data_IF_252466715745
#
_entry.id   IF_252466715745
#
_cell.length_a   1.000
_cell.length_b   1.000
_cell.length_c   1.000
_cell.angle_alpha   90.00
_cell.angle_beta   90.00
_cell.angle_gamma   90.00
#
_symmetry.space_group_name_H-M   'P 1'
#
loop_
_entity.id
_entity.type
_entity.pdbx_description
1 polymer ?
#
# COMPACT_ATOMS: atom_id res chain seq x y z
N UNK A 1 73.09 -21.32 26.82
CA UNK A 1 71.64 -21.32 26.94
C UNK A 1 70.52 -20.87 26.11
N UNK A 2 70.33 -21.93 25.47
CA UNK A 2 69.28 -21.71 24.29
C UNK A 2 67.88 -22.46 24.66
N UNK A 3 67.08 -21.54 24.65
CA UNK A 3 65.64 -21.66 24.62
C UNK A 3 64.75 -20.99 24.25
N UNK A 4 64.13 -21.74 23.32
CA UNK A 4 62.80 -20.72 22.26
C UNK A 4 61.68 -21.08 22.58
N UNK A 5 61.22 -19.98 22.74
CA UNK A 5 59.76 -19.76 22.62
C UNK A 5 58.76 -19.30 21.61
N UNK A 6 57.61 -19.91 21.58
CA UNK A 6 56.65 -20.39 20.59
C UNK A 6 55.97 -18.84 20.44
N UNK A 7 55.32 -18.83 19.68
CA UNK A 7 54.20 -17.80 18.97
C UNK A 7 52.86 -18.14 20.02
N UNK A 8 52.17 -17.55 20.88
CA UNK A 8 50.75 -18.36 20.79
C UNK A 8 49.66 -17.80 20.07
N UNK A 9 48.93 -18.29 19.43
CA UNK A 9 47.58 -18.34 18.38
C UNK A 9 46.76 -17.83 18.91
N UNK A 10 46.22 -16.58 18.46
CA UNK A 10 45.06 -15.79 19.45
C UNK A 10 43.55 -16.69 18.76
N UNK A 11 42.78 -17.71 19.23
CA UNK A 11 41.58 -18.17 17.97
C UNK A 11 40.59 -17.09 18.79
N UNK A 12 40.40 -15.98 17.76
CA UNK A 12 38.69 -15.93 17.17
C UNK A 12 38.07 -16.50 17.19
N UNK A 13 37.16 -16.91 18.75
CA UNK A 13 35.77 -16.92 18.94
C UNK A 13 34.75 -15.76 17.97
N UNK A 14 34.34 -16.89 16.77
CA UNK A 14 33.05 -16.33 15.66
C UNK A 14 31.86 -16.60 16.22
N UNK A 15 30.92 -16.11 17.06
CA UNK A 15 29.93 -16.33 17.37
C UNK A 15 28.92 -16.18 16.48
N UNK A 16 27.99 -17.36 15.87
CA UNK A 16 27.28 -17.62 15.58
C UNK A 16 26.20 -17.58 15.76
N UNK A 17 25.65 -16.05 14.92
CA UNK A 17 24.48 -15.40 15.23
C UNK A 17 23.52 -16.48 14.28
N UNK A 18 22.39 -16.98 14.68
CA UNK A 18 21.39 -17.94 14.05
C UNK A 18 20.83 -16.84 12.83
N UNK A 19 20.90 -16.66 11.73
CA UNK A 19 20.11 -16.92 10.76
C UNK A 19 18.69 -16.88 10.76
N UNK A 20 18.27 -15.91 11.31
CA UNK A 20 16.67 -16.39 10.94
C UNK A 20 16.09 -16.30 9.80
N UNK A 21 15.87 -18.00 9.14
CA UNK A 21 15.28 -17.68 8.39
C UNK A 21 14.37 -16.94 7.35
N UNK A 22 14.53 -16.71 5.97
CA UNK A 22 13.26 -16.14 5.45
C UNK A 22 12.00 -16.80 5.25
N UNK A 23 11.16 -15.98 6.34
CA UNK A 23 9.54 -16.03 5.81
C UNK A 23 9.26 -16.36 4.40
N UNK A 24 9.43 -17.90 3.46
CA UNK A 24 8.62 -18.26 2.61
C UNK A 24 7.23 -16.79 2.57
N UNK A 25 7.01 -16.67 1.17
CA UNK A 25 5.64 -16.27 0.72
C UNK A 25 4.63 -17.84 1.38
N UNK A 26 3.87 -17.24 2.59
CA UNK A 26 2.88 -18.11 2.49
C UNK A 26 2.12 -18.01 1.49
N UNK A 27 2.51 -18.98 0.80
CA UNK A 27 1.37 -19.25 -0.37
C UNK A 27 -0.66 -19.40 0.21
N UNK A 28 -0.95 -18.49 0.37
CA UNK A 28 -2.27 -17.91 1.13
C UNK A 28 -3.11 -18.80 0.61
N UNK A 29 -4.34 -19.86 0.83
CA UNK A 29 -5.32 -20.93 0.37
C UNK A 29 -5.93 -20.04 -0.54
N UNK A 30 -6.46 -18.62 -0.21
CA UNK A 30 -7.31 -17.68 -0.77
C UNK A 30 -6.65 -16.98 -1.73
N UNK A 31 -5.41 -16.85 -2.51
CA UNK A 31 -4.40 -16.52 -3.26
C UNK A 31 -4.64 -14.64 -3.13
N UNK A 32 -5.00 -14.17 -1.24
CA UNK A 32 -5.24 -13.03 -1.20
C UNK A 32 -6.44 -12.89 -0.80
N UNK A 33 -6.49 -11.77 0.21
CA UNK A 33 -8.08 -11.52 0.46
C UNK A 33 -8.55 -9.61 0.30
N UNK A 34 -9.13 -9.48 -0.13
CA UNK A 34 -9.99 -8.30 -0.37
C UNK A 34 -11.10 -7.62 0.00
N UNK A 35 -11.46 -6.75 1.21
CA UNK A 35 -12.68 -6.79 1.94
C UNK A 35 -12.90 -4.99 1.37
N UNK A 36 -14.26 -5.15 0.37
CA UNK A 36 -14.49 -4.19 -0.23
C UNK A 36 -16.32 -3.67 -0.36
N UNK A 37 -16.74 -2.47 0.65
CA UNK A 37 -18.25 -2.25 0.74
C UNK A 37 -19.21 -3.64 0.66
N UNK A 38 -18.75 -4.51 1.78
CA UNK A 38 -19.89 -4.97 1.87
C UNK A 38 -19.41 -6.60 1.89
N UNK A 39 -18.21 -6.66 -0.21
CA UNK A 39 -18.02 -7.74 -0.57
C UNK A 39 -16.62 -8.37 0.21
N UNK A 40 -16.34 -9.45 0.35
CA UNK A 40 -15.33 -10.52 0.68
C UNK A 40 -14.87 -11.16 -0.88
N UNK A 41 -13.44 -10.90 -1.55
CA UNK A 41 -12.96 -11.05 -2.46
C UNK A 41 -11.70 -12.05 -2.13
N UNK A 42 -11.42 -12.65 -2.82
CA UNK A 42 -10.31 -14.00 -2.74
C UNK A 42 -9.78 -13.75 -4.42
N UNK A 43 -7.87 -13.73 -4.15
CA UNK A 43 -7.70 -14.22 -5.29
C UNK A 43 -7.44 -15.43 -6.29
N UNK A 44 -8.21 -16.37 -5.67
CA UNK A 44 -8.51 -17.53 -6.68
C UNK A 44 -10.34 -17.56 -6.40
N UNK A 45 -10.41 -18.05 -7.41
CA UNK A 45 -12.30 -18.40 -6.86
C UNK A 45 -12.33 -19.83 -6.24
N UNK A 46 -13.59 -19.16 -5.27
CA UNK A 46 -14.21 -20.01 -4.74
C UNK A 46 -15.26 -21.15 -4.91
N UNK A 47 -14.20 -22.65 -5.16
CA UNK A 47 -14.99 -23.93 -5.56
C UNK A 47 -16.38 -23.89 -4.56
N UNK A 48 -17.34 -24.24 -5.13
CA UNK A 48 -18.35 -24.61 -3.85
C UNK A 48 -17.90 -25.84 -2.78
N UNK A 49 -16.86 -26.75 -3.17
CA UNK A 49 -16.59 -27.30 -1.87
C UNK A 49 -14.73 -27.69 -2.24
N UNK A 50 -14.37 -28.58 -1.39
CA UNK A 50 -13.02 -29.26 -1.05
C UNK A 50 -12.01 -28.27 -0.24
N UNK A 51 -10.95 -29.44 -0.27
CA UNK A 51 -9.67 -29.03 1.12
C UNK A 51 -9.08 -27.59 0.72
N UNK A 52 -9.00 -27.27 -0.35
CA UNK A 52 -8.62 -25.43 -0.26
C UNK A 52 -9.44 -24.57 0.03
N UNK A 53 -11.04 -24.53 -0.54
CA UNK A 53 -11.91 -23.81 -0.45
C UNK A 53 -12.14 -23.59 1.38
N UNK A 54 -12.16 -24.79 2.29
CA UNK A 54 -12.03 -25.18 3.59
C UNK A 54 -11.13 -23.76 4.48
N UNK A 55 -9.57 -24.13 3.60
CA UNK A 55 -8.10 -23.62 4.19
C UNK A 55 -8.22 -22.01 4.00
N UNK A 56 -8.90 -21.87 2.87
CA UNK A 56 -9.40 -20.46 2.65
C UNK A 56 -10.76 -19.95 3.44
N UNK A 57 -11.72 -20.55 3.62
CA UNK A 57 -12.95 -20.24 4.60
C UNK A 57 -12.26 -20.13 6.02
N UNK A 58 -10.99 -20.68 6.74
CA UNK A 58 -10.82 -20.72 7.89
C UNK A 58 -9.97 -19.56 8.13
N UNK A 59 -8.79 -19.14 6.70
CA UNK A 59 -8.32 -17.94 6.61
C UNK A 59 -9.40 -16.67 6.68
N UNK A 60 -10.44 -16.52 5.80
CA UNK A 60 -11.81 -15.85 6.15
C UNK A 60 -11.93 -15.61 7.56
N UNK A 61 -12.10 -16.92 7.89
CA UNK A 61 -12.44 -16.37 9.33
C UNK A 61 -11.40 -15.65 10.17
N UNK A 62 -10.19 -15.81 10.45
CA UNK A 62 -8.88 -15.40 10.90
C UNK A 62 -8.74 -13.85 10.74
N UNK A 63 -9.07 -13.39 9.51
CA UNK A 63 -9.31 -12.24 8.85
C UNK A 63 -11.12 -11.72 9.32
N UNK A 64 -11.40 -11.99 9.59
CA UNK A 64 -12.85 -11.31 9.98
C UNK A 64 -12.54 -11.36 11.54
N UNK A 65 -11.98 -12.26 12.30
CA UNK A 65 -11.67 -12.01 14.23
C UNK A 65 -10.68 -11.12 14.03
N UNK A 66 -10.04 -10.62 13.27
CA UNK A 66 -8.75 -9.34 13.07
C UNK A 66 -10.26 -7.97 12.49
N UNK A 67 -11.21 -8.05 12.53
CA UNK A 67 -12.09 -6.71 12.17
C UNK A 67 -12.98 -6.76 13.10
N UNK A 68 -13.14 -6.55 14.17
CA UNK A 68 -14.15 -6.24 15.08
C UNK A 68 -15.47 -5.41 14.70
N UNK A 69 -15.28 -4.69 13.37
CA UNK A 69 -16.35 -3.78 12.75
C UNK A 69 -17.33 -4.74 11.79
N UNK A 70 -16.81 -6.17 11.74
CA UNK A 70 -18.00 -7.04 10.71
C UNK A 70 -18.03 -7.57 11.64
N UNK A 71 -19.80 -7.62 11.52
CA UNK A 71 -20.64 -8.26 12.22
C UNK A 71 -21.69 -9.26 11.99
N UNK A 72 -21.82 -9.19 10.51
CA UNK A 72 -22.20 -10.21 9.58
C UNK A 72 -21.13 -10.73 8.62
N UNK A 73 -21.62 -12.38 8.60
CA UNK A 73 -20.86 -12.60 7.29
C UNK A 73 -21.76 -13.83 6.73
N UNK A 74 -21.89 -13.76 5.61
CA UNK A 74 -23.04 -14.45 4.13
C UNK A 74 -22.21 -14.84 3.36
N UNK A 75 -22.45 -16.03 3.42
CA UNK A 75 -22.03 -16.92 2.64
C UNK A 75 -23.20 -17.32 1.30
N UNK A 76 -22.94 -16.85 0.13
CA UNK A 76 -23.67 -17.85 -1.01
C UNK A 76 -23.12 -18.74 -1.49
N UNK A 77 -23.76 -19.90 -1.98
CA UNK A 77 -23.73 -20.78 -3.19
C UNK A 77 -24.32 -20.24 -3.87
N UNK A 78 -23.45 -19.98 -4.92
CA UNK A 78 -24.20 -20.08 -6.78
C UNK A 78 -23.67 -21.48 -7.64
N UNK A 79 -24.62 -22.41 -7.54
CA UNK A 79 -24.53 -23.66 -8.17
C UNK A 79 -25.53 -23.56 -9.46
N UNK A 80 -24.90 -24.27 -11.09
CA UNK A 80 -26.25 -24.13 -11.57
C UNK A 80 -27.43 -25.02 -11.68
N UNK A 81 -28.80 -24.59 -11.79
CA UNK A 81 -30.21 -24.33 -11.47
C UNK A 81 -30.40 -25.59 -11.12
N UNK A 82 -29.85 -26.86 -12.08
CA UNK A 82 -29.98 -28.00 -11.96
C UNK A 82 -29.67 -28.63 -10.20
N UNK A 83 -28.55 -28.21 -9.76
CA UNK A 83 -28.19 -28.84 -8.53
C UNK A 83 -28.64 -27.43 -7.66
N UNK A 84 -29.15 -26.15 -7.82
CA UNK A 84 -29.76 -25.33 -6.60
C UNK A 84 -31.09 -25.92 -6.74
N UNK A 85 -32.05 -26.04 -7.77
CA UNK A 85 -33.07 -26.81 -7.77
C UNK A 85 -33.57 -28.33 -6.70
N UNK A 86 -32.49 -29.07 -6.53
CA UNK A 86 -32.57 -30.41 -5.68
C UNK A 86 -31.82 -30.08 -4.06
N UNK A 87 -31.89 -28.76 -4.18
CA UNK A 87 -31.69 -28.45 -2.50
C UNK A 87 -29.58 -28.29 -2.43
N UNK A 88 -29.24 -28.74 -3.44
CA UNK A 88 -27.90 -28.59 -2.93
C UNK A 88 -27.15 -27.53 -3.07
N UNK A 89 -27.74 -26.54 -3.03
CA UNK A 89 -27.17 -24.95 -3.11
C UNK A 89 -27.54 -24.77 -1.28
N UNK A 90 -28.21 -24.97 -1.04
CA UNK A 90 -28.36 -24.38 0.50
C UNK A 90 -27.62 -25.65 1.28
N UNK A 91 -27.62 -26.54 1.11
CA UNK A 91 -26.61 -27.74 1.62
C UNK A 91 -24.70 -27.67 1.78
N UNK A 92 -24.87 -26.59 0.45
CA UNK A 92 -23.26 -25.96 0.14
C UNK A 92 -23.14 -24.85 1.16
N UNK A 93 -24.00 -24.34 0.74
CA UNK A 93 -23.90 -22.82 1.54
C UNK A 93 -23.77 -22.86 3.30
N UNK A 94 -24.54 -23.82 3.18
CA UNK A 94 -24.68 -24.62 5.31
C UNK A 94 -23.16 -25.03 5.40
N UNK A 95 -23.06 -25.91 4.41
CA UNK A 95 -21.64 -26.65 4.84
C UNK A 95 -20.28 -25.55 5.02
N UNK A 96 -20.20 -24.85 4.12
CA UNK A 96 -19.55 -23.70 4.14
C UNK A 96 -19.34 -22.77 5.49
N UNK A 97 -20.57 -22.40 5.78
CA UNK A 97 -21.02 -21.49 6.75
C UNK A 97 -20.40 -22.38 8.51
N UNK A 98 -20.69 -23.61 8.13
CA UNK A 98 -20.35 -24.13 9.20
C UNK A 98 -18.38 -24.42 9.71
N UNK A 99 -18.18 -24.54 8.35
CA UNK A 99 -16.41 -24.43 8.45
C UNK A 99 -16.09 -22.65 9.11
N UNK A 100 -16.47 -21.55 9.01
CA UNK A 100 -16.57 -20.66 9.43
C UNK A 100 -16.59 -20.74 10.95
N UNK A 101 -17.98 -21.24 11.25
CA UNK A 101 -18.18 -21.31 12.49
C UNK A 101 -17.47 -22.00 13.59
N UNK A 102 -16.44 -23.07 13.00
CA UNK A 102 -15.76 -23.95 13.34
C UNK A 102 -14.79 -23.74 13.44
N UNK A 103 -14.33 -22.63 12.78
CA UNK A 103 -12.86 -21.52 13.16
C UNK A 103 -12.89 -20.41 13.95
N UNK A 104 -13.98 -20.33 14.65
CA UNK A 104 -14.23 -19.43 15.80
C UNK A 104 -15.19 -18.03 15.77
N UNK A 105 -16.08 -17.88 13.98
CA UNK A 105 -17.00 -17.00 14.00
C UNK A 105 -18.45 -17.83 14.70
N UNK A 106 -18.77 -16.74 15.53
CA UNK A 106 -20.09 -16.70 16.30
C UNK A 106 -21.15 -17.35 15.42
N UNK A 107 -21.81 -18.41 15.73
CA UNK A 107 -22.96 -18.48 15.03
C UNK A 107 -24.33 -17.46 14.42
N UNK A 108 -24.34 -16.45 15.31
CA UNK A 108 -25.05 -15.54 15.26
C UNK A 108 -24.83 -14.53 14.20
N UNK A 109 -23.64 -13.94 13.74
CA UNK A 109 -22.91 -13.79 13.16
C UNK A 109 -22.84 -14.09 11.49
N UNK A 110 -22.97 -15.61 11.23
CA UNK A 110 -23.26 -16.14 9.75
C UNK A 110 -24.25 -16.62 9.44
N UNK A 111 -24.73 -15.84 8.33
CA UNK A 111 -25.84 -16.72 7.65
C UNK A 111 -25.18 -17.05 6.18
N UNK A 112 -26.30 -17.84 5.93
CA UNK A 112 -25.78 -18.72 4.39
C UNK A 112 -27.04 -18.57 3.76
N UNK A 113 -26.54 -18.27 2.34
CA UNK A 113 -28.05 -18.26 1.23
C UNK A 113 -27.25 -18.96 -0.06
N UNK A 114 -28.43 -19.46 -0.93
CA UNK A 114 -28.44 -20.01 -2.22
C UNK A 114 -28.98 -19.41 -3.13
N UNK A 115 -28.02 -18.26 -3.95
CA UNK A 115 -29.12 -17.38 -4.98
C UNK A 115 -28.73 -18.00 -6.43
N UNK A 116 -29.90 -18.29 -7.19
CA UNK A 116 -29.68 -18.39 -8.43
C UNK A 116 -28.53 -18.57 -8.90
N UNK A 117 -27.46 -19.36 -9.66
CA UNK A 117 -26.74 -19.51 -10.59
C UNK A 117 -26.43 -18.88 -11.82
N UNK A 118 -25.93 -18.76 -12.30
CA UNK A 118 -25.74 -18.48 -14.16
C UNK A 118 -25.68 -19.85 -14.57
N UNK A 119 -26.65 -20.44 -15.61
CA UNK A 119 -26.57 -21.85 -15.92
C UNK A 119 -25.32 -22.43 -16.38
N UNK A 120 -24.61 -21.28 -16.93
CA UNK A 120 -23.00 -21.87 -17.54
C UNK A 120 -21.50 -21.73 -16.96
N UNK A 121 -21.94 -21.39 -15.90
CA UNK A 121 -21.21 -21.23 -14.90
C UNK A 121 -20.93 -22.12 -14.03
N UNK A 122 -19.65 -22.73 -13.41
CA UNK A 122 -19.31 -23.78 -12.59
C UNK A 122 -19.52 -23.60 -11.28
N UNK A 123 -20.29 -24.17 -9.87
CA UNK A 123 -20.18 -23.65 -9.11
C UNK A 123 -19.50 -23.03 -7.76
N UNK A 124 -19.82 -22.31 -7.13
CA UNK A 124 -18.86 -21.09 -6.80
C UNK A 124 -19.20 -20.82 -5.49
N UNK A 125 -18.57 -20.61 -4.47
CA UNK A 125 -19.07 -19.43 -3.15
C UNK A 125 -19.05 -17.81 -3.52
N UNK A 126 -19.59 -17.24 -2.39
CA UNK A 126 -19.50 -15.91 -2.52
C UNK A 126 -19.60 -15.03 -1.07
N UNK A 127 -18.55 -14.86 -0.57
CA UNK A 127 -18.99 -13.80 0.72
C UNK A 127 -18.90 -12.38 0.60
N UNK A 128 -19.86 -12.36 1.42
CA UNK A 128 -20.36 -10.68 2.23
C UNK A 128 -20.04 -10.36 3.44
N UNK A 129 -20.26 -9.60 3.88
CA UNK A 129 -20.05 -8.95 5.58
C UNK A 129 -20.68 -7.69 5.55
N UNK A 130 -21.38 -7.45 6.68
CA UNK A 130 -22.04 -6.02 6.98
C UNK A 130 -20.97 -5.34 8.38
N UNK A 131 -20.09 -4.20 8.14
CA UNK A 131 -19.92 -4.08 9.12
C UNK A 131 -20.51 -2.53 9.82
N UNK A 132 -20.57 -2.91 11.41
CA UNK A 132 -21.35 -1.87 12.38
C UNK A 132 -20.35 -1.17 13.45
N UNK A 133 -19.62 -0.28 12.63
CA UNK A 133 -18.21 0.11 13.58
C UNK A 133 -18.92 0.72 14.06
N UNK A 134 -18.15 0.54 15.74
CA UNK A 134 -18.30 1.84 16.61
C UNK A 134 -17.76 3.05 16.86
N UNK A 135 -16.66 3.61 15.96
CA UNK A 135 -16.53 5.02 15.52
C UNK A 135 -16.71 4.70 13.83
N UNK A 136 -16.35 5.93 13.31
CA UNK A 136 -16.77 6.60 11.74
C UNK A 136 -14.95 6.37 11.29
N UNK A 137 -14.94 5.17 10.43
CA UNK A 137 -13.33 5.52 9.69
C UNK A 137 -13.08 6.61 8.85
N UNK A 138 -11.91 7.47 9.10
CA UNK A 138 -11.18 8.10 8.33
C UNK A 138 -10.68 7.94 6.80
N UNK A 139 -10.45 6.51 6.89
CA UNK A 139 -10.00 5.86 5.96
C UNK A 139 -10.39 4.86 5.48
N UNK A 140 -9.85 4.18 4.20
CA UNK A 140 -10.07 2.95 4.26
C UNK A 140 -8.72 2.93 3.39
N UNK A 141 -8.11 1.70 3.96
CA UNK A 141 -6.85 1.14 3.06
C UNK A 141 -7.03 -0.03 1.73
N UNK A 142 -6.85 1.34 0.53
CA UNK A 142 -7.66 0.51 -0.82
C UNK A 142 -7.09 -0.88 -1.32
N UNK A 143 -5.02 -0.66 -0.85
CA UNK A 143 -4.33 -1.21 -1.38
C UNK A 143 -3.07 -1.46 -0.47
N UNK A 144 -2.34 -2.82 -0.06
CA UNK A 144 -1.62 -2.77 0.87
C UNK A 144 -0.86 -4.11 -0.50
N UNK A 145 0.77 -3.84 -0.07
CA UNK A 145 1.61 -4.94 -0.50
C UNK A 145 2.67 -4.77 0.74
N UNK A 146 3.68 -5.71 0.87
CA UNK A 146 4.29 -6.30 2.11
C UNK A 146 3.43 -5.67 3.07
N UNK A 147 4.42 -5.58 4.58
CA UNK A 147 3.69 -5.22 5.81
C UNK A 147 3.50 -3.87 6.18
N UNK A 148 1.76 -4.02 6.37
CA UNK A 148 0.95 -2.57 6.45
C UNK A 148 0.56 -2.93 7.78
N UNK A 149 0.93 -2.07 9.08
CA UNK A 149 0.54 -1.90 10.34
C UNK A 149 -0.15 -0.89 10.63
N UNK A 150 -1.27 -0.86 11.33
CA UNK A 150 -1.85 0.49 12.43
C UNK A 150 -1.84 0.29 13.65
N UNK A 151 -1.22 0.97 14.64
CA UNK A 151 -1.37 1.26 16.47
C UNK A 151 -2.30 2.53 16.54
N UNK A 152 -3.04 2.64 17.94
CA UNK A 152 -3.69 3.58 18.19
C UNK A 152 -3.06 4.12 19.04
N UNK A 153 -2.48 5.15 19.53
CA UNK A 153 -1.68 5.60 20.52
C UNK A 153 -0.05 4.88 20.88
N UNK A 154 0.05 4.60 22.06
CA UNK A 154 1.42 3.53 21.90
C UNK A 154 0.78 2.13 21.97
N UNK A 155 -0.31 1.84 21.92
CA UNK A 155 -0.98 0.35 21.54
C UNK A 155 -0.18 -0.40 20.04
N UNK A 156 0.16 -1.57 20.58
CA UNK A 156 0.63 -2.76 20.09
C UNK A 156 0.23 -2.54 18.23
N UNK A 157 1.47 -2.32 17.21
CA UNK A 157 1.12 -1.83 16.20
C UNK A 157 0.29 -3.96 15.15
N UNK A 158 -0.88 -3.50 14.68
CA UNK A 158 -1.82 -4.59 14.12
C UNK A 158 -1.54 -4.48 12.53
N UNK A 159 -1.26 -5.92 11.92
CA UNK A 159 -1.17 -6.01 10.30
C UNK A 159 -2.62 -5.31 9.85
N UNK A 160 -2.82 -4.96 8.87
CA UNK A 160 -3.64 -4.09 8.14
C UNK A 160 -3.51 -4.66 6.54
N UNK A 161 -4.47 -4.82 5.92
CA UNK A 161 -5.24 -5.59 4.37
C UNK A 161 -6.19 -4.73 4.16
N UNK A 162 -5.43 -4.75 2.75
CA UNK A 162 -6.62 -4.11 1.71
C UNK A 162 -8.16 -4.35 2.30
N UNK A 163 -8.91 -3.06 2.32
CA UNK A 163 -10.04 -2.82 2.75
C UNK A 163 -10.58 -2.58 3.87
N UNK A 164 -9.22 -2.54 4.94
CA UNK A 164 -9.40 -2.02 6.21
C UNK A 164 -10.00 -0.80 6.20
N UNK A 165 -10.63 -0.92 7.59
CA UNK A 165 -11.16 0.71 7.96
C UNK A 165 -10.25 1.34 8.88
N UNK A 166 -9.68 2.96 9.27
CA UNK A 166 -8.78 3.29 9.45
C UNK A 166 -9.25 4.56 10.04
N UNK A 167 -8.97 4.90 11.61
CA UNK A 167 -9.62 5.45 12.41
C UNK A 167 -8.92 6.78 12.92
N UNK A 168 -9.30 8.21 13.25
CA UNK A 168 -8.62 8.83 13.70
C UNK A 168 -7.90 8.49 14.76
N UNK A 169 -6.73 9.24 15.13
CA UNK A 169 -5.39 8.54 16.15
C UNK A 169 -4.35 8.07 15.59
N UNK A 170 -4.45 7.01 14.51
CA UNK A 170 -4.12 5.83 13.87
C UNK A 170 -2.79 6.47 13.04
N UNK A 171 -2.02 5.14 13.68
CA UNK A 171 -0.12 5.18 13.23
C UNK A 171 -0.37 4.59 12.17
N UNK A 172 -0.24 4.81 10.62
CA UNK A 172 -0.23 3.44 10.15
C UNK A 172 1.22 3.28 9.37
N UNK A 173 1.42 2.26 9.15
CA UNK A 173 3.26 2.57 9.11
C UNK A 173 3.52 1.35 8.06
N UNK A 174 4.16 1.62 6.98
CA UNK A 174 4.75 0.42 5.73
C UNK A 174 6.48 -0.07 6.53
N UNK A 175 6.44 -1.55 6.04
CA UNK A 175 7.70 -1.80 6.50
C UNK A 175 8.37 -1.83 5.03
N UNK A 176 9.61 -2.01 5.37
CA UNK A 176 11.06 -1.91 3.53
C UNK A 176 10.30 -2.31 2.76
N UNK A 177 9.51 -3.39 2.32
CA UNK A 177 8.69 -4.10 1.53
C UNK A 177 7.55 -3.44 1.10
N UNK A 178 6.93 -2.57 2.33
CA UNK A 178 5.76 -2.69 2.65
C UNK A 178 5.04 -1.01 1.26
N UNK A 179 3.90 -0.94 1.12
CA UNK A 179 3.50 0.18 0.32
C UNK A 179 2.05 -0.13 0.40
N UNK A 180 1.12 1.11 0.65
CA UNK A 180 0.07 1.39 1.32
C UNK A 180 -0.41 2.33 0.51
N UNK A 181 -1.78 2.30 -0.57
CA UNK A 181 -3.01 3.82 -0.91
C UNK A 181 -4.21 3.37 0.22
N UNK A 182 -4.21 4.87 1.08
CA UNK A 182 -5.76 5.01 1.46
C UNK A 182 -6.40 6.02 0.90
N UNK A 183 -7.87 5.33 1.15
CA UNK A 183 -8.96 6.31 0.54
C UNK A 183 -8.85 7.20 1.51
N UNK A 184 -8.82 8.60 1.64
CA UNK A 184 -9.48 8.84 3.23
C UNK A 184 -10.97 9.57 2.64
N UNK A 185 -12.13 9.48 3.83
CA UNK A 185 -13.47 10.08 4.07
C UNK A 185 -13.82 11.29 2.83
N UNK A 186 -12.66 12.03 3.04
CA UNK A 186 -12.65 13.59 2.46
C UNK A 186 -12.75 13.42 0.72
N UNK A 187 -12.53 11.77 0.08
CA UNK A 187 -11.93 12.11 -1.22
C UNK A 187 -10.69 12.22 -1.39
N UNK A 188 -9.91 12.70 -0.36
CA UNK A 188 -8.33 12.37 -1.03
C UNK A 188 -7.56 11.39 -0.83
N UNK A 189 -6.46 10.68 -1.99
CA UNK A 189 -5.65 9.69 -1.74
C UNK A 189 -4.73 9.95 -1.14
N UNK A 190 -4.38 8.71 -0.04
CA UNK A 190 -2.59 8.72 0.33
C UNK A 190 -2.26 7.44 -0.19
N UNK A 191 -0.57 7.53 -1.08
CA UNK A 191 -0.07 6.89 -1.10
C UNK A 191 1.56 6.59 -0.21
N UNK A 192 1.45 5.70 0.45
CA UNK A 192 2.49 5.46 1.34
C UNK A 192 3.80 4.92 1.01
N UNK A 193 5.14 5.32 0.50
CA UNK A 193 6.10 4.75 0.25
C UNK A 193 6.76 3.66 1.46
N UNK A 194 7.37 2.61 0.86
CA UNK A 194 8.19 2.02 2.25
C UNK A 194 8.73 2.96 2.95
N UNK A 195 9.31 2.27 4.40
CA UNK A 195 9.68 2.59 5.53
C UNK A 195 8.56 4.06 6.20
N UNK A 196 7.43 4.02 5.39
CA UNK A 196 6.40 5.39 5.69
C UNK A 196 5.74 5.27 7.13
N UNK A 197 5.61 6.28 7.92
CA UNK A 197 4.59 6.10 9.03
C UNK A 197 4.26 7.49 8.62
N UNK A 198 2.69 7.45 9.02
CA UNK A 198 1.59 8.86 9.04
C UNK A 198 0.72 8.10 10.04
N UNK A 199 0.27 9.33 10.62
CA UNK A 199 -0.75 9.48 11.76
C UNK A 199 -2.03 9.87 11.02
N UNK A 200 -2.99 9.49 11.34
CA UNK A 200 -4.18 9.93 10.84
C UNK A 200 -4.58 10.71 12.10
N UNK A 201 -4.62 12.09 11.66
CA UNK A 201 -5.28 13.17 12.75
C UNK A 201 -6.63 13.25 12.74
N UNK A 202 -6.67 14.78 12.62
CA UNK A 202 -8.27 15.09 12.65
C UNK A 202 -9.09 14.83 11.11
N UNK A 203 -9.64 14.11 11.16
CA UNK A 203 -10.92 14.34 9.68
C UNK A 203 -11.96 14.72 10.02
N UNK A 204 -12.18 16.21 9.90
CA UNK A 204 -13.61 17.14 9.71
C UNK A 204 -14.68 17.04 8.22
N UNK A 205 -15.93 16.65 8.37
CA UNK A 205 -16.31 16.88 7.41
C UNK A 205 -17.93 17.62 7.59
N UNK A 206 -17.41 18.95 7.41
CA UNK A 206 -19.07 19.61 7.90
C UNK A 206 -20.35 19.54 6.73
N UNK A 207 -21.22 19.73 7.14
CA UNK A 207 -22.41 19.62 6.28
C UNK A 207 -22.06 21.11 5.37
N UNK A 208 -21.76 21.41 5.35
CA UNK A 208 -21.88 22.85 4.99
C UNK A 208 -20.13 22.72 3.37
N UNK A 209 -19.27 21.61 3.56
CA UNK A 209 -18.50 21.04 2.70
C UNK A 209 -17.33 21.71 3.28
N UNK A 210 -16.98 22.15 4.57
CA UNK A 210 -15.76 22.64 5.15
C UNK A 210 -15.43 21.31 5.78
N UNK A 211 -14.17 21.12 5.85
CA UNK A 211 -13.25 20.17 5.86
C UNK A 211 -11.85 20.55 6.69
N UNK A 212 -11.24 19.68 7.66
CA UNK A 212 -10.35 19.90 8.24
C UNK A 212 -9.33 18.42 8.45
N UNK A 213 -8.45 18.34 7.30
CA UNK A 213 -7.55 16.87 7.95
C UNK A 213 -6.25 17.39 8.01
N UNK A 214 -5.89 16.96 8.90
CA UNK A 214 -4.58 17.07 9.73
C UNK A 214 -3.81 15.36 9.68
N UNK A 215 -2.68 14.84 8.64
CA UNK A 215 -1.98 14.17 8.85
C UNK A 215 -0.64 14.85 9.28
N UNK A 216 -0.07 13.70 10.36
CA UNK A 216 1.04 13.79 10.92
C UNK A 216 2.19 12.88 10.03
N UNK A 217 3.39 13.42 9.32
CA UNK A 217 4.10 11.98 8.57
C UNK A 217 5.10 11.69 9.78
N UNK A 218 5.45 11.05 10.11
CA UNK A 218 6.72 10.98 11.29
C UNK A 218 7.73 10.30 10.85
N UNK A 219 7.60 9.63 9.65
CA UNK A 219 9.24 9.20 8.64
C UNK A 219 8.21 9.04 7.66
N UNK A 220 9.29 8.90 6.41
CA UNK A 220 9.52 8.57 4.70
C UNK A 220 9.04 9.26 3.94
N UNK A 221 7.97 9.17 2.87
CA UNK A 221 7.44 9.37 2.27
C UNK A 221 5.43 9.34 1.99
N UNK A 222 5.03 10.39 2.04
CA UNK A 222 3.73 10.01 1.28
C UNK A 222 3.26 10.40 0.31
N UNK A 223 2.96 10.34 -1.10
CA UNK A 223 2.02 10.90 -1.87
C UNK A 223 0.65 11.67 -1.92
N UNK A 224 0.34 12.46 -1.76
CA UNK A 224 -1.15 12.70 -1.79
C UNK A 224 -1.41 13.10 -2.90
N UNK A 225 -2.76 12.70 -3.27
CA UNK A 225 -3.96 13.59 -4.03
C UNK A 225 -5.23 14.25 -3.12
N UNK A 226 -4.89 15.49 -2.68
CA UNK A 226 -6.01 16.48 -1.71
C UNK A 226 -6.97 16.46 -3.12
N UNK A 227 -8.09 15.92 -2.20
CA UNK A 227 -9.48 16.24 -3.13
C UNK A 227 -9.69 17.79 -3.04
N UNK A 228 -10.11 18.67 -4.31
CA UNK A 228 -10.53 20.06 -4.23
C UNK A 228 -11.33 20.62 -3.17
N UNK A 229 -10.99 21.52 -1.97
CA UNK A 229 -11.47 21.95 -0.72
C UNK A 229 -12.11 23.25 -1.03
N UNK A 230 -13.47 23.50 -0.43
CA UNK A 230 -14.50 24.48 -0.40
C UNK A 230 -14.05 25.73 0.46
N UNK A 231 -14.56 26.84 0.70
CA UNK A 231 -13.78 27.68 1.54
C UNK A 231 -13.79 27.58 2.74
N UNK A 232 -12.91 28.01 3.44
CA UNK A 232 -12.65 27.71 4.99
C UNK A 232 -11.99 26.03 5.17
N UNK A 233 -12.09 24.83 3.93
CA UNK A 233 -11.36 23.96 4.04
C UNK A 233 -9.69 23.93 4.42
N UNK A 234 -9.28 23.29 4.95
CA UNK A 234 -7.93 22.92 6.00
C UNK A 234 -7.34 21.45 5.37
N UNK A 235 -6.67 21.06 4.25
CA UNK A 235 -5.88 20.08 4.48
C UNK A 235 -4.31 19.84 4.73
N UNK A 236 -3.76 19.92 5.82
CA UNK A 236 -2.62 19.92 6.06
C UNK A 236 -1.46 18.43 6.52
N UNK A 237 -0.40 18.41 5.69
CA UNK A 237 0.21 17.03 5.91
C UNK A 237 2.06 17.82 6.82
N UNK A 238 1.65 17.60 7.75
CA UNK A 238 2.56 18.16 8.51
C UNK A 238 3.70 17.14 9.65
N UNK A 239 5.01 17.89 9.63
CA UNK A 239 5.95 16.83 10.04
C UNK A 239 6.64 17.47 11.31
N UNK A 240 8.26 16.87 11.30
CA UNK A 240 8.47 17.17 12.62
C UNK A 240 8.85 19.01 12.34
N UNK A 241 9.23 19.59 11.42
CA UNK A 241 9.34 20.54 11.14
C UNK A 241 8.92 21.63 10.24
N UNK A 242 7.46 21.27 9.36
CA UNK A 242 6.98 21.69 8.61
C UNK A 242 5.73 21.56 8.81
N UNK A 243 4.93 22.50 8.00
CA UNK A 243 3.29 22.65 7.20
C UNK A 243 3.55 21.99 6.21
N UNK A 244 3.01 21.22 5.22
CA UNK A 244 2.64 21.36 3.78
C UNK A 244 1.16 21.38 3.68
N UNK A 245 0.76 22.83 3.37
CA UNK A 245 -0.73 22.95 3.53
C UNK A 245 -1.22 23.21 1.83
N UNK A 246 -2.36 22.95 1.83
CA UNK A 246 -3.05 22.64 -0.12
C UNK A 246 -4.45 23.15 -0.01
N UNK A 247 -4.93 23.54 -1.42
CA UNK A 247 -6.80 23.74 -1.81
C UNK A 247 -6.93 22.93 -2.86
N UNK A 248 -6.50 21.52 -2.83
CA UNK A 248 -6.30 20.75 -3.98
C UNK A 248 -5.30 20.84 -4.95
N UNK A 249 -5.10 19.83 -4.51
CA UNK A 249 -3.54 19.70 -5.08
C UNK A 249 -2.73 17.99 -5.37
N UNK A 250 -1.99 17.57 -6.29
CA UNK A 250 -0.92 16.61 -6.09
C UNK A 250 0.49 16.88 -5.48
N UNK A 251 0.88 16.12 -4.75
CA UNK A 251 2.11 16.46 -3.83
C UNK A 251 2.95 15.38 -3.66
N UNK A 252 4.18 15.42 -3.06
CA UNK A 252 4.60 14.64 -2.33
C UNK A 252 5.37 15.20 -1.00
N UNK A 253 5.23 14.99 0.03
CA UNK A 253 5.99 14.99 1.17
C UNK A 253 6.92 13.87 1.49
N UNK A 254 8.04 14.36 2.17
CA UNK A 254 9.01 13.48 2.96
C UNK A 254 9.57 13.59 4.02
N UNK A 255 9.75 13.07 5.32
CA UNK A 255 10.16 13.21 6.19
C UNK A 255 11.61 12.37 6.69
N UNK A 256 12.56 13.31 6.36
CA UNK A 256 14.34 12.49 6.36
C UNK A 256 14.21 12.65 7.97
N UNK A 257 15.20 11.43 8.14
CA UNK A 257 15.60 10.94 9.87
C UNK A 257 16.46 12.18 10.05
N UNK A 258 17.46 12.78 9.68
CA UNK A 258 17.88 14.34 10.10
C UNK A 258 16.51 15.12 10.38
N UNK A 259 14.98 15.07 10.85
CA UNK A 259 14.44 15.84 10.69
C UNK A 259 14.06 17.31 9.10
N UNK A 260 14.50 17.14 8.44
CA UNK A 260 14.74 17.40 6.76
C UNK A 260 13.27 17.30 6.74
N UNK A 261 11.91 18.35 6.45
CA UNK A 261 11.28 17.78 5.41
C UNK A 261 11.04 18.45 3.98
N UNK A 262 10.68 17.72 2.84
CA UNK A 262 10.80 17.89 1.96
C UNK A 262 9.38 17.93 0.73
N UNK A 263 9.08 18.79 0.21
CA UNK A 263 8.12 18.90 -0.54
C UNK A 263 7.86 18.88 -2.01
N UNK A 264 7.26 17.95 -2.84
CA UNK A 264 7.51 18.17 -4.38
C UNK A 264 5.86 18.04 -4.71
N UNK A 265 5.70 19.99 -4.93
CA UNK A 265 4.25 19.99 -5.83
C UNK A 265 4.30 19.46 -7.52
N UNK A 266 3.31 18.46 -7.54
CA UNK A 266 3.50 17.72 -9.24
C UNK A 266 2.63 18.83 -9.98
N UNK A 267 1.16 19.10 -9.12
CA UNK A 267 -0.07 19.98 -9.79
C UNK A 267 -0.29 20.57 -8.86
N UNK A 268 -1.01 22.13 -8.73
CA UNK A 268 -1.31 22.64 -8.10
C UNK A 268 -0.31 23.55 -7.14
N UNK A 269 -0.78 23.94 -6.42
CA UNK A 269 0.40 24.69 -4.80
C UNK A 269 0.29 24.49 -3.49
N UNK A 270 1.36 24.48 -3.19
CA UNK A 270 1.81 24.07 -1.96
C UNK A 270 2.19 25.07 -1.19
N UNK A 271 1.92 25.76 -0.06
CA UNK A 271 2.40 26.05 1.02
C UNK A 271 2.66 25.60 1.86
N UNK A 272 4.46 25.30 1.63
CA UNK A 272 5.21 25.19 3.21
C UNK A 272 5.77 25.98 3.61
N UNK A 273 5.08 25.50 5.00
CA UNK A 273 5.36 26.58 6.50
C UNK A 273 6.55 25.83 7.07
N UNK A 274 7.80 26.72 7.80
CA UNK A 274 8.15 26.61 9.04
C UNK A 274 7.78 27.43 9.89
N UNK A 275 8.46 27.13 11.48
CA UNK A 275 8.72 28.30 12.45
C UNK A 275 9.61 29.53 11.63
N UNK A 276 10.29 29.72 11.36
CA UNK A 276 10.95 30.94 10.87
C UNK A 276 10.78 31.37 9.46
N UNK A 277 9.55 30.86 8.55
CA UNK A 277 8.74 31.49 7.63
C UNK A 277 8.04 30.37 6.77
N UNK A 278 7.38 31.07 5.98
CA UNK A 278 6.86 30.24 4.55
C UNK A 278 7.19 30.44 3.36
N UNK A 279 6.82 29.55 2.32
CA UNK A 279 7.37 29.70 0.72
C UNK A 279 5.92 28.78 0.00
N UNK A 280 4.94 29.27 -1.12
CA UNK A 280 4.43 28.75 -2.19
C UNK A 280 5.67 27.67 -2.59
N UNK A 281 4.75 26.81 -3.42
CA UNK A 281 5.45 25.93 -3.74
C UNK A 281 4.12 25.53 -5.08
N UNK A 282 4.61 26.07 -6.64
CA UNK A 282 3.77 25.79 -7.38
C UNK A 282 3.81 24.43 -8.01
N UNK A 283 3.60 24.38 -8.86
CA UNK A 283 3.25 22.70 -9.75
C UNK A 283 4.64 22.72 -10.34
N UNK A 284 5.37 21.71 -10.34
CA UNK A 284 6.90 21.54 -10.99
C UNK A 284 8.23 21.96 -10.40
N UNK A 285 7.55 22.24 -8.96
CA UNK A 285 8.54 23.03 -8.00
C UNK A 285 8.90 22.11 -6.77
N UNK A 286 9.79 21.87 -6.20
CA UNK A 286 9.78 21.66 -4.50
C UNK A 286 10.65 22.58 -3.86
N UNK A 287 10.47 22.25 -2.69
CA UNK A 287 11.09 22.72 -1.89
C UNK A 287 11.29 21.70 -0.34
N UNK A 288 12.31 22.62 0.36
CA UNK A 288 13.04 21.92 1.49
C UNK A 288 13.01 22.69 3.01
N UNK A 289 12.74 22.07 4.12
CA UNK A 289 12.51 22.39 5.71
C UNK A 289 13.15 21.93 6.24
N UNK A 290 14.59 22.58 6.37
CA UNK A 290 15.62 21.71 7.66
C UNK A 290 14.84 22.29 9.21
N UNK A 291 14.92 21.41 10.25
CA UNK A 291 14.65 21.93 11.55
C UNK A 291 14.96 23.39 12.36
N UNK A 292 13.72 23.91 12.83
CA UNK A 292 14.23 25.48 12.77
C UNK A 292 14.83 26.07 12.02
N UNK A 293 14.37 26.24 10.36
CA UNK A 293 15.12 26.88 9.88
C UNK A 293 13.94 27.27 8.77
N UNK A 294 13.98 28.50 8.24
CA UNK A 294 12.83 28.74 6.99
C UNK A 294 12.83 27.90 5.60
N UNK A 295 11.64 27.53 4.61
CA UNK A 295 12.58 26.97 3.45
C UNK A 295 12.88 27.16 2.70
N UNK A 296 13.69 26.57 2.29
CA UNK A 296 14.36 27.14 1.29
C UNK A 296 13.47 27.66 -0.56
N UNK A 297 14.08 28.48 -0.57
CA UNK A 297 13.39 28.95 -2.38
C UNK A 297 13.07 27.84 -3.18
N UNK A 298 12.08 27.93 -3.77
CA UNK A 298 11.50 26.42 -4.74
C UNK A 298 12.61 26.38 -5.64
N UNK A 299 12.96 25.06 -6.30
CA UNK A 299 13.38 24.39 -7.29
C UNK A 299 12.91 24.02 -8.08
N UNK A 300 12.80 23.97 -9.20
CA UNK A 300 12.38 23.04 -10.70
C UNK A 300 12.98 21.41 -10.22
N UNK A 301 11.77 21.14 -10.70
CA UNK A 301 11.73 19.25 -10.77
C UNK A 301 12.40 18.70 -11.94
N UNK A 302 12.86 17.84 -11.30
CA UNK A 302 13.55 17.43 -13.10
C UNK A 302 12.39 16.80 -13.83
N UNK A 303 12.87 17.20 -15.18
CA UNK A 303 11.54 16.93 -16.12
C UNK A 303 11.57 15.03 -16.37
N UNK A 304 10.25 14.74 -16.78
CA UNK A 304 10.40 13.20 -17.02
C UNK A 304 11.32 12.72 -17.42
N UNK A 305 11.82 11.31 -17.24
CA UNK A 305 12.33 10.48 -18.20
C UNK A 305 11.67 9.54 -19.18
N UNK A 306 12.58 10.09 -20.59
CA UNK A 306 11.98 9.54 -22.06
C UNK A 306 12.17 7.87 -22.13
N UNK A 307 11.21 7.33 -21.80
CA UNK A 307 11.46 5.59 -21.59
C UNK A 307 11.81 5.18 -23.49
N UNK A 308 12.47 4.63 -23.63
CA UNK A 308 13.32 4.26 -24.74
C UNK A 308 12.84 2.31 -25.09
N UNK A 309 13.16 1.52 -24.44
CA UNK A 309 13.00 0.11 -23.96
C UNK A 309 12.19 -0.98 -22.49
N UNK A 310 12.31 -1.52 -22.67
CA UNK A 310 11.04 -2.17 -23.19
C UNK A 310 9.55 -0.86 -23.75
N UNK A 311 9.04 -0.46 -24.47
CA UNK A 311 7.70 -0.29 -25.11
C UNK A 311 6.54 -0.87 -24.80
N UNK A 312 6.65 -2.20 -24.90
CA UNK A 312 5.91 -3.14 -25.44
C UNK A 312 6.50 -4.52 -25.25
N UNK A 313 5.94 -6.13 -25.40
CA UNK A 313 6.14 -7.15 -26.11
C UNK A 313 6.28 -8.14 -24.91
N UNK A 314 5.84 -9.27 -25.22
CA UNK A 314 6.85 -10.33 -24.96
C UNK A 314 7.90 -10.58 -24.77
N UNK A 315 8.62 -11.23 -23.30
CA UNK A 315 10.12 -11.76 -23.29
C UNK A 315 10.34 -13.12 -22.43
N UNK A 316 11.29 -13.94 -22.61
CA UNK A 316 11.21 -14.78 -22.29
C UNK A 316 11.80 -15.34 -20.88
N UNK A 317 12.63 -14.08 -20.96
CA UNK A 317 13.17 -13.14 -18.85
C UNK A 317 12.64 -12.12 -19.16
N UNK A 318 12.63 -11.41 -18.03
CA UNK A 318 12.84 -9.98 -17.44
C UNK A 318 13.55 -8.99 -18.29
N UNK A 319 13.77 -8.06 -19.21
CA UNK A 319 14.29 -7.10 -20.02
C UNK A 319 15.14 -6.48 -19.02
N UNK A 320 16.05 -6.02 -19.89
CA UNK A 320 16.42 -4.76 -19.71
C UNK A 320 15.54 -3.51 -19.58
N UNK A 321 15.44 -2.49 -18.56
CA UNK A 321 14.88 -1.51 -18.85
C UNK A 321 15.65 -0.17 -19.30
N UNK A 322 15.77 0.45 -19.95
CA UNK A 322 16.39 1.42 -21.00
C UNK A 322 15.51 3.09 -20.78
N UNK A 323 16.03 4.09 -20.84
CA UNK A 323 15.35 5.50 -20.81
C UNK A 323 17.12 5.94 -21.38
N UNK A 324 16.61 7.85 -21.40
CA UNK A 324 17.07 8.69 -21.60
C UNK A 324 17.84 9.59 -20.10
N UNK A 325 19.12 9.53 -19.98
CA UNK A 325 19.49 10.60 -19.17
C UNK A 325 19.14 12.04 -18.86
N UNK A 326 18.58 12.35 -17.81
CA UNK A 326 17.90 13.57 -17.49
C UNK A 326 18.92 14.17 -17.36
N UNK A 327 19.09 15.55 -17.47
CA UNK A 327 20.14 16.38 -16.98
C UNK A 327 19.97 16.41 -15.22
N UNK A 328 20.68 17.01 -14.71
CA UNK A 328 20.82 17.38 -13.52
C UNK A 328 20.21 15.06 -12.58
N UNK A 329 19.86 14.74 -12.82
CA UNK A 329 19.75 13.73 -12.55
C UNK A 329 20.73 12.82 -11.93
N UNK A 330 21.05 12.11 -10.26
CA UNK A 330 22.04 11.67 -9.98
C UNK A 330 21.50 10.22 -9.85
N UNK A 331 20.15 10.20 -9.57
CA UNK A 331 19.86 8.72 -9.89
C UNK A 331 18.73 8.96 -10.20
N UNK A 332 18.08 7.18 -10.44
CA UNK A 332 16.89 7.01 -11.26
C UNK A 332 15.88 6.04 -10.29
N UNK A 333 15.00 6.22 -10.10
CA UNK A 333 13.85 5.42 -9.01
C UNK A 333 13.22 4.33 -10.33
N UNK A 334 13.41 3.65 -10.39
CA UNK A 334 12.55 2.63 -11.31
C UNK A 334 11.13 1.35 -10.60
N UNK A 335 9.97 2.32 -10.82
CA UNK A 335 8.68 1.07 -10.56
C UNK A 335 8.60 0.04 -11.34
N UNK A 336 8.27 -0.83 -10.54
CA UNK A 336 7.57 -1.96 -11.51
C UNK A 336 6.57 -2.62 -10.65
N UNK A 337 5.22 -2.54 -11.44
CA UNK A 337 4.15 -3.05 -10.99
C UNK A 337 3.30 -3.92 -11.83
N UNK A 338 2.33 -4.38 -11.16
CA UNK A 338 1.57 -5.81 -11.69
C UNK A 338 0.00 -4.91 -12.18
N UNK A 339 -0.12 -3.71 -12.04
CA UNK A 339 -1.04 -2.98 -12.36
C UNK A 339 -0.52 -1.41 -13.07
N UNK A 340 -1.15 -0.23 -13.77
CA UNK A 340 -0.99 0.87 -14.23
C UNK A 340 -1.04 1.69 -13.28
N UNK A 341 -1.73 1.39 -12.01
CA UNK A 341 -1.68 2.45 -10.90
C UNK A 341 -0.60 2.70 -10.21
N UNK A 342 0.59 1.59 -10.05
CA UNK A 342 0.99 1.31 -9.19
C UNK A 342 0.65 1.39 -7.60
N UNK A 343 -0.46 1.18 -7.43
CA UNK A 343 -1.08 1.19 -6.02
C UNK A 343 -0.82 0.08 -5.21
N UNK A 344 -0.50 -1.11 -5.77
CA UNK A 344 -0.49 -2.50 -4.75
C UNK A 344 0.52 -2.84 -5.44
N UNK A 345 1.17 -4.10 -5.38
CA UNK A 345 2.81 -4.41 -5.30
C UNK A 345 3.66 -3.63 -6.60
N UNK A 346 4.38 -3.03 -5.78
CA UNK A 346 5.74 -2.17 -6.54
C UNK A 346 6.90 -2.56 -6.09
N UNK A 347 7.99 -3.25 -7.03
CA UNK A 347 9.04 -3.63 -7.10
C UNK A 347 9.79 -1.79 -7.15
N UNK A 348 10.49 -1.32 -6.17
CA UNK A 348 11.37 -0.40 -6.34
C UNK A 348 12.68 -0.60 -6.36
N UNK A 349 13.42 0.06 -7.75
CA UNK A 349 14.77 0.10 -8.15
C UNK A 349 15.52 1.10 -7.90
N UNK A 350 16.85 1.10 -7.51
CA UNK A 350 17.33 2.61 -7.77
C UNK A 350 18.71 2.05 -8.79
N UNK A 351 18.91 3.59 -9.68
CA UNK A 351 20.15 3.25 -10.30
C UNK A 351 20.84 4.51 -10.97
N UNK A 352 22.06 4.09 -11.06
CA UNK A 352 22.52 5.52 -11.13
C UNK A 352 23.11 5.92 -12.73
N UNK A 353 22.70 4.50 -13.47
CA UNK A 353 23.07 4.51 -14.76
C UNK A 353 21.35 5.24 -14.93
N UNK A 354 20.96 5.14 -16.93
CA UNK A 354 19.57 5.25 -17.59
C UNK A 354 19.59 3.81 -18.00
N UNK A 355 19.93 2.88 -17.06
CA UNK A 355 19.15 1.64 -17.30
C UNK A 355 19.30 0.87 -15.99
N UNK A 356 18.33 -0.82 -16.52
CA UNK A 356 18.40 -1.13 -14.93
C UNK A 356 17.65 -2.87 -15.75
N UNK A 357 18.48 -3.78 -15.27
CA UNK A 357 17.52 -5.18 -15.39
C UNK A 357 16.00 -5.26 -14.69
N UNK A 358 15.10 -5.47 -15.29
CA UNK A 358 13.79 -5.81 -15.20
C UNK A 358 14.00 -6.71 -13.68
N UNK A 359 13.46 -6.17 -12.58
CA UNK A 359 13.21 -6.85 -11.28
C UNK A 359 11.88 -7.41 -11.27
N UNK A 360 11.17 -7.94 -12.06
CA UNK A 360 9.74 -8.46 -12.24
C UNK A 360 9.83 -10.33 -12.13
N UNK A 361 9.11 -10.01 -10.63
CA UNK A 361 9.31 -11.52 -9.90
C UNK A 361 8.04 -12.13 -10.69
N UNK A 362 8.14 -13.25 -11.70
CA UNK A 362 7.55 -14.16 -11.95
C UNK A 362 7.04 -13.49 -13.62
N UNK A 363 5.97 -14.46 -13.84
CA UNK A 363 5.44 -14.24 -15.22
C UNK A 363 4.08 -13.49 -15.08
N UNK A 364 4.01 -12.99 -16.52
CA UNK A 364 3.06 -11.79 -16.97
C UNK A 364 2.93 -10.38 -17.08
N UNK A 365 2.29 -9.73 -17.16
CA UNK A 365 2.36 -8.33 -17.52
C UNK A 365 2.72 -7.51 -16.53
N UNK A 366 3.81 -6.52 -16.56
CA UNK A 366 4.24 -5.82 -15.74
C UNK A 366 4.21 -4.23 -16.39
N UNK A 367 3.94 -3.53 -15.59
CA UNK A 367 4.08 -1.99 -15.81
C UNK A 367 5.00 -1.14 -15.14
N UNK A 368 5.98 -0.12 -16.09
CA UNK A 368 7.28 0.37 -15.59
C UNK A 368 7.18 1.69 -15.99
N UNK A 369 7.87 2.68 -14.75
CA UNK A 369 7.53 4.26 -15.20
C UNK A 369 9.25 4.30 -14.19
N UNK A 370 9.97 5.53 -14.33
CA UNK A 370 10.64 5.85 -14.12
C UNK A 370 10.89 7.38 -13.60
N UNK A 371 11.71 7.61 -12.46
CA UNK A 371 11.53 8.63 -11.70
C UNK A 371 13.01 9.06 -11.54
N UNK A 372 13.03 10.82 -12.21
CA UNK A 372 14.59 11.17 -12.18
C UNK A 372 14.69 11.66 -10.16
N UNK A 373 15.66 11.35 -9.59
CA UNK A 373 16.35 12.03 -8.34
C UNK A 373 17.44 13.25 -8.50
N UNK A 374 17.12 14.21 -8.13
CA UNK A 374 18.60 14.92 -7.97
C UNK A 374 19.24 14.84 -7.03
N UNK A 375 20.63 16.04 -6.53
CA UNK A 375 21.68 15.42 -5.66
C UNK A 375 20.93 15.81 -4.36
N UNK A 376 19.94 17.11 -4.07
CA UNK A 376 19.33 17.04 -3.17
C UNK A 376 17.79 15.90 -2.79
N UNK A 377 17.73 14.99 -3.75
CA UNK A 377 17.49 14.04 -3.31
C UNK A 377 15.63 14.24 -3.99
N UNK A 378 15.37 15.27 -4.21
CA UNK A 378 14.09 15.81 -5.02
C UNK A 378 13.63 15.04 -6.03
N UNK A 379 12.66 13.87 -6.09
CA UNK A 379 11.92 13.11 -7.12
C UNK A 379 11.06 14.34 -7.97
N UNK A 380 12.23 13.92 -9.54
CA UNK A 380 10.75 14.54 -10.35
C UNK A 380 9.96 14.27 -11.19
N UNK A 381 9.11 14.56 -12.03
CA UNK A 381 7.96 13.99 -12.51
C UNK A 381 8.04 12.41 -12.94
N UNK A 382 7.35 11.70 -12.82
CA UNK A 382 7.47 10.36 -13.74
C UNK A 382 7.45 10.22 -14.96
N UNK A 383 7.91 9.29 -15.69
CA UNK A 383 8.06 9.05 -17.20
C UNK A 383 6.46 8.55 -17.04
N UNK A 384 6.35 8.35 -18.96
CA UNK A 384 5.14 7.71 -19.02
C UNK A 384 5.03 6.34 -18.92
N UNK A 385 4.29 5.64 -18.51
CA UNK A 385 4.15 4.47 -18.36
C UNK A 385 4.27 3.15 -19.45
N UNK A 386 5.21 2.44 -19.08
CA UNK A 386 5.23 1.30 -20.60
C UNK A 386 4.83 0.42 -19.89
N UNK A 387 4.45 -0.80 -20.77
CA UNK A 387 4.22 -2.22 -20.07
C UNK A 387 5.07 -2.91 -20.75
N UNK A 388 5.25 -4.91 -20.22
CA UNK A 388 5.89 -5.94 -21.00
C UNK A 388 5.10 -7.02 -20.59
N UNK A 389 5.76 -8.08 -21.48
CA UNK A 389 5.03 -9.56 -20.73
C UNK A 389 6.17 -10.26 -20.67
N UNK A 390 6.06 -11.01 -19.42
CA UNK A 390 7.12 -11.97 -19.29
C UNK A 390 6.66 -13.51 -19.47
N UNK A 391 6.96 -13.97 -20.09
CA UNK A 391 6.77 -15.66 -20.25
C UNK A 391 6.92 -16.52 -19.10
N UNK A 392 6.22 -17.22 -18.73
CA UNK A 392 6.55 -18.18 -17.81
C UNK A 392 6.74 -19.63 -17.85
#
# INVERSE_FOLDING_TARGET
>A
MRKTGAPLMLSLWLSALPVVGFAAEVDSACGGLTFDNGRLTTGRPLEAKGARTEACLREVAEAVKARPAIRGLTVAAKLPDAERLDGQGLAVAKAAAEVLVNAGIPRTRVSFVAPPGDANTPGRLQLAYVERPTRLPVARLRTASGQVTASTGDGQPTPRLAGDSLHAGELVATSDTGRAELALADGSFLLLSSRSAVRLGTLELTAGRQRKVLLDLVKGTVETQAAPGGAGSTFEVRTRGAVAGVRGTRFRVAQQEDGTSRVETLEGKVALGAEAGSVDVDAGFGSRAKPAQAPEAPRALLAAPVLERPRGGAYPKPPALVWKAVPGARRYRVELGTTADFAGDVTVQESAHPTVDAAARGAGKWFWRVLAVDADGFVGYPSKIFSFDVAG
#
